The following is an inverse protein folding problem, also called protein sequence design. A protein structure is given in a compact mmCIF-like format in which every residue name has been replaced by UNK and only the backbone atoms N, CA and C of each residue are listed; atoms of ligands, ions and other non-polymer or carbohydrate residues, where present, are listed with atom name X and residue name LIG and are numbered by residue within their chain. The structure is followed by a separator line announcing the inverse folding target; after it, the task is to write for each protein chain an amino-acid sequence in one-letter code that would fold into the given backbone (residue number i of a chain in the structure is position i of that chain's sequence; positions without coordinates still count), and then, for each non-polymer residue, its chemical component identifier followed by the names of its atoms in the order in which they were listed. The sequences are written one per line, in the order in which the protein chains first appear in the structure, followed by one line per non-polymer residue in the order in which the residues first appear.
data_IF_472951693947
#
_entry.id   IF_472951693947
#
_cell.length_a   1.000
_cell.length_b   1.000
_cell.length_c   1.000
_cell.angle_alpha   90.00
_cell.angle_beta   90.00
_cell.angle_gamma   90.00
#
_symmetry.space_group_name_H-M   'P 1'
#
loop_
_entity.id
_entity.type
_entity.pdbx_description
1 polymer ?
#
# COMPACT_ATOMS: atom_id res chain seq x y z
N UNK A 1 15.81 -7.48 23.84
CA UNK A 1 14.66 -7.52 24.68
C UNK A 1 13.78 -8.28 24.34
N UNK A 2 13.36 -9.12 25.38
CA UNK A 2 11.77 -9.97 25.48
C UNK A 2 10.81 -8.43 26.22
N UNK A 3 9.79 -8.24 25.19
CA UNK A 3 8.84 -7.43 26.14
C UNK A 3 7.50 -8.31 26.58
N UNK A 4 6.26 -7.69 27.52
CA UNK A 4 5.74 -8.73 27.92
C UNK A 4 4.27 -8.38 26.76
N UNK A 5 4.14 -7.11 26.22
CA UNK A 5 3.00 -7.00 25.44
C UNK A 5 2.97 -5.78 24.60
N UNK A 6 2.46 -5.07 23.59
CA UNK A 6 2.84 -4.10 22.73
C UNK A 6 2.72 -2.45 23.18
N UNK A 7 2.00 -2.77 24.37
CA UNK A 7 1.65 -1.49 25.59
C UNK A 7 3.30 -1.40 26.20
N UNK A 8 4.08 -2.29 26.24
CA UNK A 8 5.08 -1.97 26.64
C UNK A 8 5.83 -0.37 26.00
N UNK A 9 6.55 0.09 27.15
CA UNK A 9 6.92 1.56 26.50
C UNK A 9 8.05 1.82 25.53
N UNK A 10 8.61 0.62 25.59
CA UNK A 10 9.66 0.00 23.82
C UNK A 10 8.75 0.20 23.16
N UNK A 11 8.01 -0.79 22.76
CA UNK A 11 6.83 -0.02 21.54
C UNK A 11 5.89 1.17 20.94
N UNK A 12 6.51 2.13 22.08
CA UNK A 12 5.81 3.45 21.43
C UNK A 12 5.86 3.78 20.21
N UNK A 13 7.56 4.01 19.99
CA UNK A 13 8.10 4.43 19.05
C UNK A 13 8.92 3.49 18.09
N UNK A 14 9.48 3.60 17.02
CA UNK A 14 10.53 3.17 16.44
C UNK A 14 11.99 3.53 17.00
N UNK A 15 12.62 2.02 17.74
CA UNK A 15 14.22 2.23 18.35
C UNK A 15 15.38 2.32 17.43
N UNK A 16 16.20 3.43 17.31
CA UNK A 16 17.19 3.48 16.40
C UNK A 16 17.89 3.69 16.95
N UNK A 17 18.60 2.06 17.41
CA UNK A 17 19.80 1.77 18.23
C UNK A 17 19.91 0.40 18.26
N UNK A 18 20.84 -0.42 19.14
CA UNK A 18 21.21 -1.50 19.51
C UNK A 18 20.01 -2.48 20.00
N UNK A 19 19.04 -1.91 20.61
CA UNK A 19 17.62 -2.28 21.28
C UNK A 19 16.92 -3.38 20.18
N UNK A 20 16.29 -4.28 20.02
CA UNK A 20 15.29 -5.10 19.39
C UNK A 20 14.09 -5.65 20.49
N UNK A 21 13.21 -4.98 20.42
CA UNK A 21 12.55 -5.51 21.53
C UNK A 21 11.74 -6.65 20.26
N UNK A 22 11.13 -7.62 21.43
CA UNK A 22 10.84 -9.04 20.88
C UNK A 22 9.57 -9.58 21.75
N UNK A 23 8.06 -9.76 20.58
CA UNK A 23 7.06 -10.37 21.42
C UNK A 23 6.84 -11.97 20.75
N UNK A 24 6.71 -12.41 21.83
CA UNK A 24 6.29 -14.01 21.18
C UNK A 24 5.13 -13.87 20.64
N UNK A 25 5.47 -14.89 18.99
CA UNK A 25 3.93 -15.09 18.58
C UNK A 25 3.44 -16.51 19.09
N UNK A 26 1.89 -15.99 19.51
CA UNK A 26 1.35 -17.57 20.01
C UNK A 26 0.58 -18.36 18.78
N UNK A 27 -0.16 -17.12 17.96
CA UNK A 27 -1.16 -17.32 17.08
C UNK A 27 -1.09 -16.82 16.20
N UNK A 28 -0.77 -17.13 14.37
CA UNK A 28 -0.79 -16.02 13.22
C UNK A 28 -1.56 -15.15 13.16
N UNK A 29 -2.80 -15.38 13.15
CA UNK A 29 -3.83 -14.89 12.78
C UNK A 29 -4.12 -13.75 14.04
N UNK A 30 -3.88 -14.01 15.28
CA UNK A 30 -3.99 -12.64 16.05
C UNK A 30 -2.94 -11.87 15.96
N UNK A 31 -1.61 -12.10 15.62
CA UNK A 31 -0.48 -11.18 15.54
C UNK A 31 -0.79 -10.71 14.08
N UNK A 32 -1.29 -11.14 13.04
CA UNK A 32 -2.09 -10.08 12.30
C UNK A 32 -2.87 -9.43 12.07
N UNK A 33 -3.61 -9.76 12.80
CA UNK A 33 -5.06 -9.03 13.30
C UNK A 33 -4.03 -7.70 13.99
N UNK A 34 -3.56 -7.86 14.90
CA UNK A 34 -3.19 -7.12 15.54
C UNK A 34 -1.42 -5.88 14.60
N UNK A 35 -1.11 -6.25 13.85
CA UNK A 35 -0.60 -5.87 12.85
C UNK A 35 -1.41 -4.68 12.02
N UNK A 36 -2.31 -5.53 11.79
CA UNK A 36 -3.64 -4.47 10.30
C UNK A 36 -3.86 -3.39 11.37
N UNK A 37 -3.80 -3.37 13.14
CA UNK A 37 -4.58 -2.15 13.76
C UNK A 37 -3.53 -1.12 13.88
N UNK A 38 -2.53 -1.46 13.86
CA UNK A 38 -1.21 -0.63 14.18
C UNK A 38 -0.69 0.16 12.92
N UNK A 39 -0.20 1.36 12.93
CA UNK A 39 0.38 1.86 11.87
C UNK A 39 1.03 1.24 11.22
N UNK A 40 1.31 1.79 9.88
CA UNK A 40 1.80 0.96 8.80
C UNK A 40 3.48 0.59 8.25
N UNK A 41 3.87 -0.19 8.59
CA UNK A 41 5.55 0.45 8.55
C UNK A 41 6.21 0.50 7.38
N UNK A 42 7.18 0.97 6.83
CA UNK A 42 8.21 1.22 5.76
C UNK A 42 8.48 -0.27 5.15
N UNK A 43 8.61 -1.37 6.37
CA UNK A 43 9.17 -2.56 5.84
C UNK A 43 8.52 -3.30 6.98
N UNK A 44 8.06 -5.13 6.35
CA UNK A 44 7.88 -5.84 7.24
C UNK A 44 8.77 -7.00 6.53
N UNK A 45 9.32 -7.52 7.42
CA UNK A 45 10.60 -8.84 6.96
C UNK A 45 9.60 -10.30 8.03
N UNK A 46 9.40 -11.32 7.17
CA UNK A 46 8.65 -12.53 7.02
C UNK A 46 10.10 -13.57 7.21
N UNK A 47 10.68 -14.35 8.38
CA UNK A 47 11.23 -15.51 8.19
C UNK A 47 10.55 -16.94 8.43
N UNK A 48 11.02 -18.01 7.52
CA UNK A 48 10.04 -19.50 7.14
C UNK A 48 8.53 -19.46 7.05
N UNK A 49 8.12 -19.98 7.17
CA UNK A 49 6.34 -20.37 7.50
C UNK A 49 6.34 -21.11 6.07
N UNK A 50 5.20 -21.97 6.27
CA UNK A 50 4.99 -22.21 4.61
C UNK A 50 3.89 -21.56 4.08
N UNK A 51 4.07 -21.55 2.41
CA UNK A 51 3.80 -20.86 0.75
C UNK A 51 2.26 -20.17 1.77
N UNK A 52 1.63 -20.69 2.26
CA UNK A 52 -0.01 -20.20 2.55
C UNK A 52 0.54 -19.22 3.44
N UNK A 53 1.09 -19.57 4.15
CA UNK A 53 1.38 -18.55 5.54
C UNK A 53 1.84 -17.04 5.12
N UNK A 54 3.08 -17.85 4.34
CA UNK A 54 3.77 -16.07 3.68
C UNK A 54 2.76 -15.48 2.62
N UNK A 55 1.84 -16.39 1.69
CA UNK A 55 0.86 -15.62 1.10
C UNK A 55 -0.50 -14.87 2.13
N UNK A 56 -0.87 -15.12 3.43
CA UNK A 56 -1.48 -15.29 3.79
C UNK A 56 -0.81 -13.98 4.73
N UNK A 57 0.30 -13.85 5.14
CA UNK A 57 0.78 -12.23 5.25
C UNK A 57 1.11 -11.20 4.62
N UNK A 58 0.80 -11.74 3.36
CA UNK A 58 1.20 -10.92 2.02
C UNK A 58 -0.44 -10.08 1.53
N UNK A 59 -1.28 -10.82 1.75
CA UNK A 59 -2.90 -10.53 1.45
C UNK A 59 -3.09 -10.02 2.60
N UNK A 60 -3.06 -10.07 3.90
CA UNK A 60 -3.76 -9.57 4.80
C UNK A 60 -2.78 -8.36 6.10
N UNK A 61 -1.68 -8.30 5.86
CA UNK A 61 -1.27 -7.04 6.22
C UNK A 61 -0.01 -5.61 4.72
N UNK A 62 -0.49 -4.47 5.40
CA UNK A 62 0.06 -3.54 4.46
C UNK A 62 1.39 -2.90 5.12
N UNK A 63 2.53 -2.71 4.14
CA UNK A 63 3.49 -2.07 4.54
C UNK A 63 4.06 -1.58 3.18
N UNK A 64 4.68 -0.46 3.38
CA UNK A 64 5.79 -0.42 2.12
C UNK A 64 6.14 -0.85 1.23
N UNK A 65 6.96 -1.79 1.86
CA UNK A 65 7.71 -3.46 1.16
C UNK A 65 7.57 -4.35 2.01
N UNK A 66 8.11 -5.57 1.53
CA UNK A 66 7.90 -6.75 2.16
C UNK A 66 9.56 -7.46 1.60
N UNK A 67 10.22 -7.94 2.73
CA UNK A 67 10.85 -9.08 2.44
C UNK A 67 11.21 -10.77 2.65
N UNK A 68 10.66 -11.48 1.91
CA UNK A 68 10.76 -12.95 2.47
C UNK A 68 11.91 -13.36 2.62
N UNK A 69 12.14 -14.15 4.00
CA UNK A 69 13.61 -14.94 4.52
C UNK A 69 15.10 -13.68 4.12
N UNK A 70 14.85 -12.52 4.29
CA UNK A 70 15.84 -11.10 4.56
C UNK A 70 15.67 -10.46 4.69
N UNK A 71 16.23 -9.53 4.76
CA UNK A 71 16.44 -7.97 5.59
C UNK A 71 16.91 -6.66 4.28
N UNK A 72 16.51 -5.94 4.30
CA UNK A 72 16.78 -4.40 3.83
C UNK A 72 17.12 -4.94 1.92
N UNK A 73 17.19 -5.95 1.76
CA UNK A 73 17.55 -6.33 -0.02
C UNK A 73 16.73 -5.83 -0.65
N UNK A 74 15.10 -5.93 -0.30
CA UNK A 74 13.94 -5.03 -1.38
C UNK A 74 14.70 -3.63 -1.57
N UNK A 75 15.53 -2.70 -0.48
CA UNK A 75 15.55 -1.34 -0.80
C UNK A 75 16.42 -1.22 -2.14
N UNK A 76 17.69 -2.37 -2.33
CA UNK A 76 18.61 -2.33 -2.91
C UNK A 76 18.02 -2.82 -4.51
N UNK A 77 16.92 -3.28 -4.63
CA UNK A 77 16.61 -3.72 -6.37
C UNK A 77 15.83 -2.32 -6.99
N UNK A 78 16.81 -2.24 -7.91
CA UNK A 78 16.64 -0.66 -8.57
C UNK A 78 15.24 -1.18 -9.19
N UNK A 79 14.56 -2.39 -9.68
CA UNK A 79 13.12 -2.17 -10.37
C UNK A 79 11.91 -2.71 -9.19
N UNK A 80 12.44 -2.87 -7.85
CA UNK A 80 11.53 -2.80 -7.14
C UNK A 80 11.15 -1.38 -6.94
N UNK A 81 9.57 -0.69 -6.40
CA UNK A 81 9.36 0.25 -6.02
C UNK A 81 9.74 0.60 -4.85
N UNK A 82 10.34 1.44 -4.16
CA UNK A 82 10.65 1.68 -2.38
C UNK A 82 10.27 2.88 -2.09
N UNK A 83 9.17 2.64 -1.27
CA UNK A 83 8.29 3.96 -0.57
C UNK A 83 7.63 3.09 0.66
N UNK A 84 6.80 4.58 1.45
CA UNK A 84 6.48 3.84 3.00
C UNK A 84 4.46 4.03 2.02
N UNK A 85 3.71 3.79 3.32
CA UNK A 85 2.65 3.83 2.93
C UNK A 85 1.72 4.59 4.51
N UNK A 86 0.71 5.16 4.01
CA UNK A 86 0.25 5.77 5.28
C UNK A 86 1.24 6.67 6.32
N UNK A 87 1.24 6.23 7.56
CA UNK A 87 2.33 6.96 8.59
C UNK A 87 3.61 7.01 8.07
N UNK A 88 3.94 5.68 7.56
CA UNK A 88 5.56 5.49 6.84
C UNK A 88 6.18 6.29 5.65
N UNK A 89 5.05 6.53 4.91
CA UNK A 89 5.29 7.51 3.52
C UNK A 89 4.54 8.04 2.61
N UNK A 90 4.58 8.94 1.85
CA UNK A 90 3.60 8.38 0.43
C UNK A 90 4.61 8.84 -0.84
N UNK A 91 3.99 8.09 -1.98
CA UNK A 91 4.83 7.95 -3.00
C UNK A 91 5.70 6.79 -3.01
N UNK A 92 6.66 6.40 -4.07
CA UNK A 92 7.98 5.59 -4.24
C UNK A 92 8.48 6.01 -5.35
N UNK A 93 10.25 5.37 -5.38
CA UNK A 93 10.92 5.86 -6.05
C UNK A 93 11.31 4.14 -6.44
N UNK A 94 12.66 4.00 -7.68
CA UNK A 94 13.20 3.75 -8.14
C UNK A 94 12.54 3.08 -9.57
N UNK A 95 13.47 3.36 -10.48
CA UNK A 95 12.79 2.47 -11.44
C UNK A 95 11.70 3.54 -12.48
N UNK A 96 10.74 2.21 -12.76
CA UNK A 96 9.41 3.22 -13.57
C UNK A 96 9.03 4.09 -12.42
N UNK A 97 8.36 3.25 -11.15
CA UNK A 97 8.29 3.49 -10.09
C UNK A 97 8.95 5.66 -9.94
N UNK A 98 9.50 5.88 -10.23
CA UNK A 98 10.14 7.00 -9.29
C UNK A 98 9.72 8.16 -10.33
N UNK A 99 10.14 7.45 -11.81
CA UNK A 99 9.86 8.38 -12.95
C UNK A 99 8.15 8.92 -13.05
N UNK A 100 7.04 7.88 -12.61
CA UNK A 100 5.65 7.71 -12.44
C UNK A 100 5.03 8.77 -11.61
N UNK A 101 5.94 9.00 -10.57
CA UNK A 101 5.87 9.35 -8.97
C UNK A 101 6.07 10.84 -9.27
N UNK A 102 7.24 11.43 -10.16
CA UNK A 102 7.85 12.61 -10.34
C UNK A 102 7.24 13.44 -12.11
N UNK A 103 6.41 12.63 -12.39
CA UNK A 103 6.15 12.92 -13.48
C UNK A 103 4.48 12.77 -14.10
N UNK A 104 3.79 13.71 -14.54
CA UNK A 104 2.36 14.46 -14.58
C UNK A 104 1.69 13.16 -16.09
N UNK A 105 0.81 12.66 -15.58
CA UNK A 105 0.58 11.68 -17.11
C UNK A 105 -0.70 12.86 -17.16
N UNK A 106 -0.45 13.27 -18.42
CA UNK A 106 -1.63 14.15 -19.07
C UNK A 106 -2.73 13.65 -20.15
N UNK A 107 -4.14 13.29 -19.41
CA UNK A 107 -5.13 13.12 -20.34
C UNK A 107 -5.43 13.62 -21.31
N UNK A 108 -5.29 12.64 -23.11
CA UNK A 108 -5.84 14.06 -23.92
C UNK A 108 -6.69 13.13 -24.63
N UNK A 109 -7.74 13.82 -24.90
CA UNK A 109 -9.45 12.99 -25.61
C UNK A 109 -9.20 13.96 -26.82
N UNK A 110 -8.96 13.35 -28.15
CA UNK A 110 -9.24 13.76 -29.22
C UNK A 110 -10.36 13.22 -29.74
N UNK A 111 -11.25 14.16 -30.37
CA UNK A 111 -12.86 13.94 -31.44
C UNK A 111 -13.02 14.50 -32.36
N UNK A 112 -13.06 13.68 -33.38
CA UNK A 112 -13.23 14.18 -34.91
C UNK A 112 -14.69 15.52 -34.66
N UNK A 113 -14.44 16.46 -35.42
CA UNK A 113 -15.60 17.37 -35.63
C UNK A 113 -16.59 16.90 -36.43
N UNK A 114 -16.59 15.83 -36.87
CA UNK A 114 -17.96 15.22 -37.75
C UNK A 114 -18.88 14.83 -36.62
N UNK A 115 -18.39 14.25 -35.42
CA UNK A 115 -19.59 13.97 -34.70
C UNK A 115 -20.22 14.64 -33.42
N UNK A 116 -20.95 15.40 -33.27
CA UNK A 116 -21.85 16.04 -32.30
C UNK A 116 -22.77 15.62 -31.60
N UNK A 117 -22.96 15.08 -30.29
CA UNK A 117 -23.60 14.72 -29.80
C UNK A 117 -24.68 16.21 -28.89
N UNK A 118 -25.56 16.13 -29.80
CA UNK A 118 -26.78 17.61 -29.03
C UNK A 118 -27.25 17.62 -27.78
N UNK A 119 -27.50 16.52 -27.15
CA UNK A 119 -27.35 16.01 -25.68
C UNK A 119 -26.37 17.06 -24.66
N UNK A 120 -25.67 17.08 -25.33
CA UNK A 120 -24.19 18.12 -24.46
C UNK A 120 -24.76 19.65 -24.45
N UNK A 121 -26.30 19.51 -24.91
CA UNK A 121 -26.00 21.19 -25.34
C UNK A 121 -27.74 21.44 -24.86
N UNK A 122 -27.94 22.84 -23.80
CA UNK A 122 -29.36 23.11 -23.69
C UNK A 122 -30.41 23.17 -24.70
N UNK A 123 -31.81 22.91 -24.86
CA UNK A 123 -32.18 22.45 -23.44
C UNK A 123 -31.73 20.87 -23.35
N UNK A 124 -31.61 19.92 -21.87
CA UNK A 124 -31.10 19.16 -21.76
C UNK A 124 -32.76 18.42 -21.47
N UNK A 125 -33.04 17.03 -22.70
CA UNK A 125 -33.97 16.41 -22.75
C UNK A 125 -34.02 15.25 -22.13
N UNK A 126 -32.44 14.98 -21.72
CA UNK A 126 -32.69 13.50 -20.94
C UNK A 126 -33.59 13.55 -19.66
N UNK A 127 -33.70 12.32 -19.56
CA UNK A 127 -34.35 11.85 -18.30
C UNK A 127 -33.05 11.36 -17.29
N UNK A 128 -34.03 12.23 -16.27
CA UNK A 128 -32.36 11.35 -14.61
C UNK A 128 -32.13 10.03 -15.13
N UNK A 129 -33.14 9.37 -15.22
CA UNK A 129 -33.31 7.72 -14.80
C UNK A 129 -32.46 7.54 -16.12
N UNK A 130 -32.00 7.69 -17.52
CA UNK A 130 -31.21 7.88 -18.41
C UNK A 130 -29.83 8.15 -18.33
N UNK A 131 -29.54 9.34 -17.56
CA UNK A 131 -28.49 9.87 -16.93
C UNK A 131 -27.71 9.18 -15.93
N UNK A 132 -28.60 8.73 -14.79
CA UNK A 132 -27.79 7.78 -13.78
C UNK A 132 -27.84 6.20 -14.36
N UNK A 133 -28.15 5.85 -15.30
CA UNK A 133 -28.03 4.61 -16.11
C UNK A 133 -27.15 4.56 -16.64
N UNK A 134 -26.54 5.58 -17.66
CA UNK A 134 -25.28 5.99 -18.26
C UNK A 134 -23.83 6.47 -17.46
N UNK A 135 -23.81 6.96 -16.20
CA UNK A 135 -23.05 7.01 -15.39
C UNK A 135 -22.56 5.95 -14.44
N UNK A 136 -23.24 4.97 -14.24
CA UNK A 136 -22.83 3.55 -13.63
C UNK A 136 -23.30 3.79 -12.52
#
# INVERSE_FOLDING_TARGET
IRVADRQDPLMADELFGPLLPVLPLDDLNTTLAEIRRGPKPLALYLFGGTERQQQQVLDTTSSGGVCLNDVVMQAGVPDLPFGGVGGSGMGSYHGKAGFDTFSHAKAVLRRPFRFDFKLRYPPYKLDLKLLRKLAG
#
